data_IF_713646845631
#
_entry.id   IF_713646845631
#
_cell.length_a   1.000
_cell.length_b   1.000
_cell.length_c   1.000
_cell.angle_alpha   90.00
_cell.angle_beta   90.00
_cell.angle_gamma   90.00
#
_symmetry.space_group_name_H-M   'P 1'
#
loop_
_entity.id
_entity.type
_entity.pdbx_description
1 polymer ?
#
# COMPACT_ATOMS: atom_id res chain seq x y z
N UNK A 1 36.76 -85.78 -3.37
CA UNK A 1 36.44 -84.47 -2.29
C UNK A 1 37.17 -82.82 -2.60
N UNK A 2 36.25 -82.73 -3.49
CA UNK A 2 36.52 -81.41 -3.18
C UNK A 2 35.31 -79.88 -3.81
N UNK A 3 34.09 -79.94 -2.51
CA UNK A 3 33.70 -78.91 -2.52
C UNK A 3 32.85 -78.59 -1.27
N UNK A 4 33.95 -77.65 -1.07
CA UNK A 4 33.48 -76.74 0.53
C UNK A 4 33.97 -75.79 0.89
N UNK A 5 34.93 -74.63 -0.52
CA UNK A 5 35.82 -73.80 0.00
C UNK A 5 35.08 -72.53 -0.69
N UNK A 6 34.03 -72.45 -1.56
CA UNK A 6 33.35 -72.00 -2.48
C UNK A 6 32.42 -71.28 -1.81
N UNK A 7 31.51 -71.77 -0.44
CA UNK A 7 30.27 -71.08 -0.09
C UNK A 7 30.74 -69.90 1.05
N UNK A 8 31.95 -69.79 1.50
CA UNK A 8 32.08 -69.23 2.73
C UNK A 8 32.79 -67.96 2.27
N UNK A 9 33.09 -67.90 0.78
CA UNK A 9 33.60 -66.39 -0.04
C UNK A 9 32.39 -65.80 -0.68
N UNK A 10 31.65 -66.23 -1.13
CA UNK A 10 29.68 -65.76 -1.22
C UNK A 10 28.98 -65.23 -0.19
N UNK A 11 28.97 -65.36 1.11
CA UNK A 11 28.51 -65.23 2.31
C UNK A 11 28.85 -63.10 2.69
N UNK A 12 30.61 -63.70 2.94
CA UNK A 12 30.94 -62.70 3.09
C UNK A 12 30.78 -61.06 2.01
N UNK A 13 30.40 -61.40 0.70
CA UNK A 13 30.55 -60.46 -0.29
C UNK A 13 28.89 -60.02 -0.83
N UNK A 14 28.22 -60.83 -0.13
CA UNK A 14 26.79 -60.29 0.10
C UNK A 14 26.67 -59.66 1.11
N UNK A 15 27.07 -59.51 2.06
CA UNK A 15 26.79 -58.99 3.27
C UNK A 15 27.63 -57.32 3.14
N UNK A 16 28.79 -57.18 2.26
CA UNK A 16 29.52 -55.97 2.13
C UNK A 16 28.67 -55.68 1.05
N UNK A 17 27.67 -56.01 0.13
CA UNK A 17 27.30 -55.29 -0.81
C UNK A 17 25.99 -55.00 -0.46
N UNK A 18 24.91 -55.58 0.37
CA UNK A 18 23.81 -55.43 0.68
C UNK A 18 23.28 -54.38 2.10
N UNK A 19 25.12 -54.30 2.80
CA UNK A 19 24.78 -53.34 3.76
C UNK A 19 25.34 -52.14 3.35
N UNK A 20 26.08 -51.81 2.34
CA UNK A 20 26.51 -50.27 1.54
C UNK A 20 25.53 -49.64 1.48
N UNK A 21 24.33 -49.77 1.08
CA UNK A 21 23.26 -48.54 1.22
C UNK A 21 22.64 -48.19 2.67
N UNK A 22 22.53 -48.98 3.59
CA UNK A 22 22.03 -48.92 4.78
C UNK A 22 22.99 -48.14 5.77
N UNK A 23 24.05 -48.52 5.52
CA UNK A 23 25.86 -48.07 6.28
C UNK A 23 25.58 -46.45 5.28
N UNK A 24 25.19 -46.19 4.26
CA UNK A 24 25.95 -44.82 3.85
C UNK A 24 25.05 -43.75 4.08
N UNK A 25 23.24 -44.25 4.31
CA UNK A 25 22.30 -43.88 4.96
C UNK A 25 22.61 -43.17 6.54
N UNK A 26 22.93 -44.23 7.09
CA UNK A 26 22.90 -44.32 8.27
C UNK A 26 23.91 -42.79 8.68
N UNK A 27 25.18 -42.84 7.79
CA UNK A 27 26.46 -42.14 7.90
C UNK A 27 25.86 -40.84 7.17
N UNK A 28 25.37 -40.33 6.08
CA UNK A 28 24.96 -39.23 5.77
C UNK A 28 24.25 -38.88 6.87
N UNK A 29 23.36 -39.61 7.37
CA UNK A 29 22.26 -39.18 8.63
C UNK A 29 23.10 -38.70 9.24
N UNK A 30 23.95 -39.33 10.14
CA UNK A 30 25.16 -38.70 11.25
C UNK A 30 25.67 -37.12 10.44
N UNK A 31 26.43 -37.33 9.65
CA UNK A 31 27.07 -35.95 9.15
C UNK A 31 26.37 -35.00 9.26
N UNK A 32 24.77 -35.02 8.62
CA UNK A 32 24.06 -33.90 8.35
C UNK A 32 23.46 -33.32 10.05
N UNK A 33 23.12 -34.38 10.84
CA UNK A 33 22.77 -34.34 12.66
C UNK A 33 24.34 -33.32 12.64
N UNK A 34 25.26 -34.03 12.55
CA UNK A 34 26.38 -33.30 12.89
C UNK A 34 26.73 -32.21 12.65
N UNK A 35 26.58 -31.51 11.03
CA UNK A 35 26.80 -30.50 10.95
C UNK A 35 25.38 -29.37 11.24
N UNK A 36 24.21 -29.95 11.05
CA UNK A 36 23.19 -29.31 11.76
C UNK A 36 23.19 -28.70 13.63
N UNK A 37 23.97 -30.16 14.47
CA UNK A 37 24.46 -29.06 15.62
C UNK A 37 25.76 -28.62 15.53
N UNK A 38 26.46 -28.58 14.83
CA UNK A 38 27.55 -27.70 14.67
C UNK A 38 27.20 -26.31 14.58
N UNK A 39 26.34 -25.99 13.34
CA UNK A 39 25.31 -24.78 13.29
C UNK A 39 24.43 -24.35 14.04
N UNK A 40 24.06 -25.20 15.29
CA UNK A 40 23.42 -24.45 15.75
C UNK A 40 24.00 -24.24 17.57
N UNK A 41 24.96 -24.80 17.57
CA UNK A 41 26.01 -24.42 18.57
C UNK A 41 26.92 -22.68 18.06
N UNK A 42 27.31 -22.66 17.19
CA UNK A 42 27.63 -21.64 16.39
C UNK A 42 26.45 -20.37 16.59
N UNK A 43 25.25 -20.75 16.10
CA UNK A 43 24.06 -19.82 16.73
C UNK A 43 24.01 -19.45 18.03
N UNK A 44 23.94 -20.38 18.66
CA UNK A 44 24.05 -20.06 19.96
C UNK A 44 24.96 -19.54 20.57
N UNK A 45 26.15 -19.72 20.26
CA UNK A 45 27.29 -18.81 20.60
C UNK A 45 27.17 -17.22 20.36
N UNK A 46 26.48 -16.98 18.84
CA UNK A 46 26.73 -15.68 18.17
C UNK A 46 25.60 -14.94 18.83
N UNK A 47 24.57 -15.64 19.00
CA UNK A 47 22.98 -15.49 19.99
C UNK A 47 23.55 -14.54 21.27
N UNK A 48 24.63 -15.50 21.95
CA UNK A 48 24.90 -15.20 23.35
C UNK A 48 25.82 -14.18 23.43
N UNK A 49 26.38 -13.86 22.84
CA UNK A 49 27.35 -12.47 22.11
C UNK A 49 26.89 -11.01 22.05
N UNK A 50 25.55 -11.34 20.77
CA UNK A 50 25.20 -10.17 21.01
C UNK A 50 24.37 -9.90 21.76
N UNK A 51 23.62 -10.73 22.61
CA UNK A 51 23.17 -10.26 23.64
C UNK A 51 24.19 -9.55 25.02
N UNK A 52 24.99 -10.09 25.01
CA UNK A 52 25.70 -9.62 25.86
C UNK A 52 26.48 -8.07 25.82
N UNK A 53 26.79 -8.04 24.27
CA UNK A 53 26.94 -6.84 23.83
C UNK A 53 26.27 -5.55 23.97
N UNK A 54 24.62 -6.14 23.94
CA UNK A 54 23.47 -5.06 23.56
C UNK A 54 23.63 -4.61 24.77
N UNK A 55 23.18 -6.00 25.91
CA UNK A 55 23.37 -5.28 27.44
C UNK A 55 24.20 -4.68 28.05
N UNK A 56 25.25 -4.57 27.94
CA UNK A 56 26.84 -3.56 28.07
C UNK A 56 25.83 -2.37 27.19
N UNK A 57 25.65 -2.22 26.23
CA UNK A 57 25.90 -0.99 25.33
C UNK A 57 23.89 -0.32 25.13
N UNK A 58 22.89 -0.82 25.62
CA UNK A 58 22.03 -0.74 25.65
C UNK A 58 21.29 0.38 25.79
N UNK A 59 21.36 1.46 26.39
CA UNK A 59 21.05 2.78 26.41
C UNK A 59 21.76 3.38 25.50
N UNK A 60 23.02 3.30 25.10
CA UNK A 60 23.64 3.76 23.98
C UNK A 60 22.77 3.72 22.82
N UNK A 61 22.83 2.42 22.41
CA UNK A 61 22.28 1.76 21.35
C UNK A 61 20.34 2.51 21.11
N UNK A 62 19.76 2.35 22.11
CA UNK A 62 18.46 2.76 21.81
C UNK A 62 18.65 4.65 22.05
N UNK A 63 19.08 5.40 22.46
CA UNK A 63 19.07 6.34 22.30
C UNK A 63 19.78 7.02 20.74
N UNK A 64 20.88 6.17 20.29
CA UNK A 64 21.01 6.44 18.80
C UNK A 64 19.94 5.83 17.90
N UNK A 65 19.38 5.06 18.32
CA UNK A 65 18.29 4.35 16.93
C UNK A 65 17.19 5.59 17.43
N UNK A 66 16.92 5.68 18.76
CA UNK A 66 16.06 6.97 18.54
C UNK A 66 15.61 8.21 17.61
N UNK A 67 17.60 8.78 18.30
CA UNK A 67 17.70 10.02 17.56
C UNK A 67 17.81 9.38 15.65
N UNK A 68 18.29 8.39 15.55
CA UNK A 68 18.17 8.66 13.96
C UNK A 68 16.62 8.06 13.77
N UNK A 69 15.51 7.74 14.21
CA UNK A 69 14.11 7.65 13.91
C UNK A 69 13.77 9.07 14.04
N UNK A 70 13.72 10.16 14.78
CA UNK A 70 13.34 11.24 15.14
C UNK A 70 13.95 12.01 14.18
N UNK A 71 14.74 11.74 13.43
CA UNK A 71 15.64 12.91 12.26
C UNK A 71 15.02 12.07 11.12
N UNK A 72 14.42 10.98 11.21
CA UNK A 72 13.45 10.23 9.82
C UNK A 72 14.23 9.23 9.25
N UNK A 73 15.64 9.03 9.70
CA UNK A 73 17.03 8.10 8.86
C UNK A 73 16.29 6.73 9.37
N UNK A 74 15.21 6.62 8.74
CA UNK A 74 14.45 4.78 9.09
C UNK A 74 15.30 3.65 8.45
N UNK A 75 15.53 4.01 7.51
CA UNK A 75 16.95 3.13 6.88
C UNK A 75 18.18 2.74 7.64
N UNK A 76 18.92 3.91 8.02
CA UNK A 76 19.92 3.38 8.97
C UNK A 76 19.53 2.98 10.47
N UNK A 77 18.41 3.34 11.02
CA UNK A 77 17.88 2.38 12.25
C UNK A 77 17.79 0.88 11.55
N UNK A 78 16.60 0.58 11.00
CA UNK A 78 16.66 -0.98 9.92
C UNK A 78 17.96 -1.42 9.96
N UNK A 79 19.09 -0.93 9.22
CA UNK A 79 20.20 -1.47 8.97
C UNK A 79 21.10 -1.88 10.58
N UNK A 80 20.94 -0.77 11.63
CA UNK A 80 21.68 -0.77 12.77
C UNK A 80 21.15 -1.60 14.08
N UNK A 81 19.63 -1.47 13.85
CA UNK A 81 18.73 -2.44 14.42
C UNK A 81 18.79 -4.16 14.20
N UNK A 82 19.06 -4.34 13.03
CA UNK A 82 18.77 -5.90 12.17
C UNK A 82 20.60 -6.32 12.91
N UNK A 83 21.56 -6.04 13.05
CA UNK A 83 22.79 -6.67 14.21
C UNK A 83 21.94 -7.12 15.17
N UNK A 84 21.39 -6.71 15.79
CA UNK A 84 20.99 -6.91 16.80
C UNK A 84 19.33 -8.14 16.86
N UNK A 85 18.80 -8.29 15.44
CA UNK A 85 17.66 -9.46 15.56
C UNK A 85 17.91 -10.40 16.07
N UNK A 86 18.97 -11.36 16.59
CA UNK A 86 19.22 -12.53 17.44
C UNK A 86 19.14 -12.24 18.79
N UNK A 87 18.90 -10.82 19.44
CA UNK A 87 19.24 -10.86 20.46
C UNK A 87 17.84 -10.72 21.32
N UNK A 88 16.81 -10.51 20.42
CA UNK A 88 14.99 -10.50 20.22
C UNK A 88 14.95 -9.98 21.26
N UNK A 89 15.47 -8.69 21.93
CA UNK A 89 15.35 -7.63 23.06
C UNK A 89 13.82 -6.60 21.99
N UNK A 90 13.05 -6.90 22.84
CA UNK A 90 11.64 -5.89 22.74
C UNK A 90 12.15 -4.45 22.71
N UNK A 91 12.53 -4.02 23.02
CA UNK A 91 12.88 -2.43 22.74
C UNK A 91 13.76 -1.89 21.37
N UNK A 92 14.58 -2.79 21.00
CA UNK A 92 14.64 -2.42 19.70
C UNK A 92 14.06 -3.19 18.37
N UNK A 93 13.06 -4.44 19.22
CA UNK A 93 12.41 -4.61 17.93
C UNK A 93 11.13 -3.68 17.87
N UNK A 94 10.87 -3.15 18.63
CA UNK A 94 9.49 -1.90 18.40
C UNK A 94 10.35 -0.85 17.63
N UNK A 95 11.53 -0.65 18.11
CA UNK A 95 12.17 0.54 17.05
C UNK A 95 11.73 -0.11 15.68
N UNK A 96 12.86 -1.02 15.11
CA UNK A 96 13.11 -1.50 14.06
C UNK A 96 11.77 -1.44 13.27
N UNK A 97 10.42 -2.25 14.03
CA UNK A 97 9.12 -2.28 13.69
C UNK A 97 8.29 -1.20 13.11
N UNK A 98 8.60 0.03 14.04
CA UNK A 98 8.39 1.38 13.81
C UNK A 98 9.24 2.11 12.73
N UNK A 99 10.57 2.02 12.25
CA UNK A 99 10.97 2.28 11.49
C UNK A 99 10.39 1.55 9.81
N UNK A 100 10.55 0.18 10.04
CA UNK A 100 9.61 -0.37 8.92
C UNK A 100 8.43 0.01 7.65
N UNK A 101 7.76 -0.27 9.27
CA UNK A 101 6.23 0.26 8.59
C UNK A 101 6.84 2.01 8.26
N UNK A 102 7.42 2.71 8.43
CA UNK A 102 7.51 3.85 8.36
C UNK A 102 8.40 4.25 6.83
N UNK A 103 9.33 3.85 6.50
CA UNK A 103 9.47 3.36 5.69
C UNK A 103 8.89 2.34 4.18
N UNK A 104 8.22 1.86 4.85
CA UNK A 104 7.35 0.62 3.64
C UNK A 104 6.14 2.29 3.37
N UNK A 105 5.45 2.60 3.91
CA UNK A 105 4.82 3.66 3.88
C UNK A 105 5.30 4.76 3.22
N UNK A 106 6.66 5.52 3.40
CA UNK A 106 7.29 6.04 2.44
C UNK A 106 7.49 5.56 0.96
N UNK A 107 7.81 4.74 0.11
CA UNK A 107 8.15 3.80 -0.32
C UNK A 107 6.49 3.61 -1.18
N UNK A 108 5.99 3.52 -0.56
CA UNK A 108 4.18 3.52 -0.92
C UNK A 108 3.71 4.69 -1.30
N UNK A 109 4.32 5.95 -0.89
CA UNK A 109 3.94 7.63 -1.15
C UNK A 109 4.40 7.40 -2.34
N UNK A 110 5.55 7.20 -2.38
CA UNK A 110 6.42 7.41 -3.45
C UNK A 110 6.08 6.51 -4.60
N UNK A 111 5.32 5.71 -4.65
CA UNK A 111 4.79 5.18 -5.86
C UNK A 111 3.63 5.82 -6.51
N UNK A 112 3.04 5.97 -5.54
CA UNK A 112 1.49 6.95 -5.46
C UNK A 112 1.39 8.19 -6.26
N UNK A 113 3.01 9.32 -5.83
CA UNK A 113 3.28 9.82 -6.60
C UNK A 113 3.90 9.69 -8.02
N UNK A 114 4.58 8.90 -8.45
CA UNK A 114 4.52 8.68 -9.54
C UNK A 114 2.70 8.31 -10.59
N UNK A 115 2.33 7.69 -9.85
CA UNK A 115 1.13 7.30 -10.29
C UNK A 115 0.11 9.16 -10.31
N UNK A 116 0.06 9.91 -9.57
CA UNK A 116 -0.44 11.62 -9.76
C UNK A 116 0.42 11.76 -10.37
N UNK A 117 1.74 11.65 -11.18
CA UNK A 117 2.90 12.48 -12.13
C UNK A 117 2.16 12.51 -13.34
N UNK A 118 1.39 10.88 -13.31
CA UNK A 118 1.36 10.12 -14.94
C UNK A 118 -0.34 10.67 -14.64
N UNK A 119 -1.20 10.54 -14.17
CA UNK A 119 -2.55 10.94 -14.65
C UNK A 119 -3.13 12.22 -14.03
N UNK A 120 -2.52 12.82 -13.39
CA UNK A 120 -2.91 14.13 -12.98
C UNK A 120 -2.86 15.16 -14.01
N UNK A 121 -3.60 15.09 -15.60
CA UNK A 121 -3.30 15.84 -16.58
C UNK A 121 -4.65 16.23 -16.93
N UNK A 122 -4.89 17.66 -17.41
CA UNK A 122 -6.24 17.96 -17.89
C UNK A 122 -7.19 17.45 -18.95
N UNK A 123 -6.59 16.50 -19.57
CA UNK A 123 -7.26 15.38 -20.29
C UNK A 123 -8.18 14.16 -19.73
N UNK A 124 -7.29 13.98 -18.35
CA UNK A 124 -7.91 12.91 -17.17
C UNK A 124 -9.21 13.63 -17.10
N UNK A 125 -9.02 14.93 -16.51
CA UNK A 125 -10.00 15.37 -15.34
C UNK A 125 -11.06 15.64 -16.50
N UNK A 126 -11.07 16.08 -17.49
CA UNK A 126 -11.83 16.36 -18.89
C UNK A 126 -12.60 15.49 -19.27
N UNK A 127 -11.98 14.25 -19.40
CA UNK A 127 -12.70 13.38 -19.74
C UNK A 127 -13.76 12.31 -19.14
N UNK A 128 -13.17 12.19 -17.75
CA UNK A 128 -13.57 11.97 -16.21
C UNK A 128 -14.94 12.63 -15.71
N UNK A 129 -14.78 13.79 -15.76
CA UNK A 129 -15.78 15.05 -15.93
C UNK A 129 -17.15 14.92 -17.21
N UNK A 130 -16.45 14.80 -18.45
CA UNK A 130 -17.13 14.23 -19.52
C UNK A 130 -18.59 13.88 -19.41
N UNK A 131 -17.76 12.20 -18.72
CA UNK A 131 -18.45 10.57 -18.38
C UNK A 131 -19.50 11.03 -17.31
N UNK A 132 -19.00 11.64 -16.39
CA UNK A 132 -19.83 11.79 -15.37
C UNK A 132 -21.18 12.32 -15.43
N UNK A 133 -21.01 13.60 -16.63
CA UNK A 133 -22.13 14.99 -17.04
C UNK A 133 -22.87 13.91 -17.91
N UNK A 134 -22.22 13.08 -18.61
CA UNK A 134 -23.19 12.40 -19.87
C UNK A 134 -23.63 11.19 -19.37
N UNK A 135 -24.04 10.77 -18.04
CA UNK A 135 -24.90 10.11 -17.39
C UNK A 135 -26.46 10.58 -17.28
N UNK A 136 -26.58 12.14 -17.22
CA UNK A 136 -28.00 12.80 -16.98
C UNK A 136 -27.97 13.08 -18.71
N UNK A 137 -27.20 13.19 -19.71
CA UNK A 137 -27.78 13.57 -20.86
C UNK A 137 -28.64 12.99 -21.73
N UNK A 138 -29.18 13.40 -22.57
CA UNK A 138 -30.06 12.72 -24.02
C UNK A 138 -29.05 11.89 -24.80
N UNK A 139 -29.03 10.26 -25.13
CA UNK A 139 -28.25 10.02 -26.36
C UNK A 139 -28.08 10.90 -27.32
N UNK A 140 -26.70 10.65 -27.89
CA UNK A 140 -26.17 11.34 -28.56
C UNK A 140 -26.06 13.22 -28.38
N UNK A 141 -26.10 13.58 -27.40
CA UNK A 141 -25.29 14.87 -27.30
C UNK A 141 -24.08 14.95 -26.01
N UNK A 142 -23.21 14.69 -26.18
CA UNK A 142 -22.49 14.74 -25.43
C UNK A 142 -22.14 16.15 -24.95
N UNK A 143 -21.11 16.23 -23.91
CA UNK A 143 -20.76 17.40 -22.65
C UNK A 143 -19.71 17.81 -24.27
N UNK A 144 -19.83 19.12 -24.48
CA UNK A 144 -18.27 19.65 -25.18
C UNK A 144 -17.49 20.09 -23.82
N UNK A 145 -16.37 19.30 -23.58
CA UNK A 145 -15.62 20.06 -22.62
C UNK A 145 -14.39 21.07 -23.47
N UNK A 146 -14.45 20.97 -24.68
CA UNK A 146 -13.62 21.57 -25.67
C UNK A 146 -13.80 23.16 -25.14
N UNK A 147 -14.90 24.20 -24.88
CA UNK A 147 -14.64 24.93 -24.19
C UNK A 147 -14.48 25.63 -22.76
N UNK A 148 -14.05 24.24 -22.03
CA UNK A 148 -14.23 24.33 -20.22
C UNK A 148 -12.45 24.78 -20.26
N UNK A 149 -12.52 25.86 -19.33
CA UNK A 149 -10.65 26.41 -18.56
C UNK A 149 -10.77 25.32 -17.39
N UNK A 150 -9.42 24.60 -17.77
CA UNK A 150 -8.74 23.43 -16.53
C UNK A 150 -7.76 23.82 -16.15
N UNK A 151 -8.13 24.42 -14.37
CA UNK A 151 -6.55 25.05 -13.84
C UNK A 151 -5.78 24.15 -13.22
N UNK A 152 -4.88 23.71 -12.94
CA UNK A 152 -4.24 22.80 -11.29
C UNK A 152 -3.91 23.92 -10.70
N UNK A 153 -4.63 23.78 -9.72
CA UNK A 153 -4.31 24.17 -8.53
C UNK A 153 -3.45 23.32 -7.48
N UNK A 154 -2.86 24.56 -6.60
CA UNK A 154 -1.97 24.12 -5.15
C UNK A 154 -2.85 23.06 -4.60
N UNK A 155 -2.43 22.02 -4.24
CA UNK A 155 -2.83 20.58 -3.45
C UNK A 155 -3.20 20.87 -1.64
N UNK A 156 -2.10 21.80 -1.36
CA UNK A 156 -1.80 21.86 0.46
C UNK A 156 -3.10 23.04 0.51
N UNK A 157 -3.66 23.82 -0.49
CA UNK A 157 -4.66 24.57 0.12
C UNK A 157 -6.09 23.88 0.49
N UNK A 158 -5.90 22.74 -0.06
CA UNK A 158 -7.25 21.79 -0.31
C UNK A 158 -7.14 20.87 1.13
N UNK A 159 -6.12 20.56 1.44
CA UNK A 159 -5.90 19.09 2.08
C UNK A 159 -6.99 19.12 3.59
N UNK A 160 -7.24 20.28 4.01
CA UNK A 160 -7.75 20.24 5.03
C UNK A 160 -9.16 20.30 4.79
N UNK A 161 -9.70 20.56 3.86
CA UNK A 161 -10.98 20.57 3.07
C UNK A 161 -11.42 18.74 2.40
N UNK A 162 -10.38 18.11 1.87
CA UNK A 162 -10.17 17.02 1.56
C UNK A 162 -10.58 16.21 2.85
N UNK A 163 -9.66 16.34 3.81
CA UNK A 163 -9.91 15.58 4.89
C UNK A 163 -11.41 15.64 5.19
N UNK A 164 -11.99 16.57 5.66
CA UNK A 164 -13.35 17.24 6.15
C UNK A 164 -14.37 16.06 5.02
N UNK A 165 -14.24 16.01 3.87
CA UNK A 165 -15.39 15.59 3.32
C UNK A 165 -15.21 13.99 3.32
N UNK A 166 -13.45 13.69 3.74
CA UNK A 166 -13.58 11.61 3.97
C UNK A 166 -14.25 11.46 5.19
N UNK A 167 -13.95 12.48 6.39
CA UNK A 167 -14.27 11.94 7.52
C UNK A 167 -16.16 11.88 7.73
N UNK A 168 -16.90 12.96 6.92
CA UNK A 168 -18.22 12.53 6.26
C UNK A 168 -18.35 11.61 5.75
N UNK A 169 -18.15 11.47 4.99
CA UNK A 169 -18.17 10.15 4.29
C UNK A 169 -18.12 8.86 5.18
N UNK A 170 -17.06 8.67 5.71
CA UNK A 170 -16.91 7.83 6.78
C UNK A 170 -18.01 7.97 7.92
N UNK A 171 -18.25 8.90 8.22
CA UNK A 171 -19.71 8.92 9.31
C UNK A 171 -20.23 8.61 8.55
N UNK A 172 -21.52 8.81 7.49
CA UNK A 172 -22.56 8.68 6.85
C UNK A 172 -22.64 7.22 6.62
N UNK A 173 -21.22 6.81 6.14
CA UNK A 173 -21.36 5.26 5.80
C UNK A 173 -21.51 4.14 6.83
N UNK A 174 -20.97 4.68 8.61
CA UNK A 174 -21.19 4.06 9.74
C UNK A 174 -23.13 3.86 10.16
N UNK A 175 -23.73 4.99 9.08
CA UNK A 175 -25.14 5.36 9.75
C UNK A 175 -26.51 4.20 8.74
N UNK A 176 -25.66 4.21 7.59
CA UNK A 176 -26.01 3.78 6.35
C UNK A 176 -26.53 1.81 6.21
N UNK A 177 -25.90 1.25 7.73
CA UNK A 177 -25.95 0.28 7.39
C UNK A 177 -27.09 -0.92 6.88
N UNK A 178 -28.28 -0.03 6.76
CA UNK A 178 -29.50 -0.66 6.50
C UNK A 178 -30.73 0.02 5.54
N UNK A 179 -30.10 0.40 4.70
CA UNK A 179 -30.23 0.74 3.28
C UNK A 179 -30.33 0.07 1.72
N UNK A 180 -31.03 -1.39 1.93
CA UNK A 180 -31.04 -1.90 1.09
C UNK A 180 -30.74 -1.05 -0.86
N UNK A 181 -30.05 -1.96 -1.68
CA UNK A 181 -29.62 -1.70 -3.05
C UNK A 181 -30.92 -1.32 -3.94
N UNK A 182 -30.74 0.04 -4.08
CA UNK A 182 -32.24 0.29 -4.98
C UNK A 182 -30.81 1.81 -5.83
N UNK A 183 -30.18 0.76 -6.96
CA UNK A 183 -29.01 0.92 -7.52
C UNK A 183 -29.29 1.32 -9.25
N UNK A 184 -30.47 1.46 -9.52
CA UNK A 184 -30.99 2.22 -10.56
C UNK A 184 -31.61 3.30 -11.24
N UNK A 185 -31.93 4.34 -9.99
CA UNK A 185 -31.94 5.81 -10.41
C UNK A 185 -31.41 7.00 -10.61
N UNK A 186 -32.24 7.60 -11.94
CA UNK A 186 -31.09 8.91 -11.85
C UNK A 186 -31.03 9.91 -11.30
N UNK A 187 -29.80 10.12 -10.74
CA UNK A 187 -29.40 11.62 -10.34
C UNK A 187 -30.94 12.39 -10.26
N UNK A 188 -31.46 13.09 -8.97
CA UNK A 188 -32.43 14.04 -8.63
C UNK A 188 -32.07 15.48 -9.10
N UNK A 189 -30.42 15.55 -8.58
CA UNK A 189 -29.92 16.64 -8.27
C UNK A 189 -28.57 16.82 -8.91
N UNK A 190 -27.46 18.16 -8.80
CA UNK A 190 -26.64 18.08 -9.33
C UNK A 190 -25.28 17.79 -8.42
N UNK A 191 -25.39 17.38 -6.80
CA UNK A 191 -24.60 17.10 -6.24
C UNK A 191 -24.97 15.84 -6.35
N UNK A 192 -26.07 14.96 -6.23
CA UNK A 192 -26.10 13.62 -6.60
C UNK A 192 -25.38 13.17 -7.86
N UNK A 193 -25.28 13.92 -8.63
CA UNK A 193 -24.66 13.51 -10.23
C UNK A 193 -23.19 13.48 -9.96
N UNK A 194 -22.82 14.50 -9.26
CA UNK A 194 -21.10 14.65 -8.25
C UNK A 194 -20.88 14.15 -7.79
N UNK A 195 -22.04 13.72 -6.37
CA UNK A 195 -21.12 12.82 -5.41
C UNK A 195 -20.95 11.45 -6.09
N UNK A 196 -20.07 10.57 -5.67
CA UNK A 196 -20.15 8.91 -5.97
C UNK A 196 -20.40 8.82 -4.22
N UNK A 197 -21.88 8.36 -4.96
CA UNK A 197 -22.60 7.36 -3.81
C UNK A 197 -21.39 6.34 -3.37
N UNK A 198 -20.59 5.76 -4.12
CA UNK A 198 -19.81 5.02 -3.21
C UNK A 198 -18.26 5.69 -2.49
N UNK A 199 -18.19 5.15 -1.47
CA UNK A 199 -17.02 6.37 -0.90
C UNK A 199 -15.88 6.29 -1.74
N UNK A 200 -14.96 7.10 -1.46
CA UNK A 200 -13.73 7.41 -2.57
C UNK A 200 -12.76 6.40 -2.19
N UNK A 201 -12.50 5.41 -2.68
CA UNK A 201 -12.10 3.94 -2.34
C UNK A 201 -10.55 4.67 -2.79
N UNK A 202 -9.85 5.61 -1.89
CA UNK A 202 -8.71 5.77 -2.01
C UNK A 202 -7.63 4.96 -1.28
N UNK A 203 -6.53 4.91 -2.16
CA UNK A 203 -5.69 3.77 -1.40
C UNK A 203 -5.08 4.29 0.03
N UNK A 204 -5.30 2.55 0.81
CA UNK A 204 -5.12 3.10 2.25
C UNK A 204 -4.29 3.51 2.74
N UNK A 205 -2.92 3.74 2.10
CA UNK A 205 -1.90 3.99 2.93
C UNK A 205 -1.92 5.61 2.59
N UNK A 206 -2.41 6.18 1.43
CA UNK A 206 -2.47 7.93 1.37
C UNK A 206 -3.83 8.16 1.91
N UNK A 207 -5.00 7.52 2.46
CA UNK A 207 -5.99 8.27 3.17
C UNK A 207 -5.12 7.96 4.83
N UNK A 208 -4.71 7.03 4.85
CA UNK A 208 -3.56 6.56 6.68
C UNK A 208 -3.18 8.46 6.52
N UNK A 209 -2.34 8.05 5.41
CA UNK A 209 -1.29 9.34 4.71
C UNK A 209 -1.85 10.53 5.68
N UNK A 210 -2.80 11.18 4.69
CA UNK A 210 -3.70 12.39 4.89
C UNK A 210 -4.48 12.22 6.21
N UNK A 211 -4.70 11.48 6.70
CA UNK A 211 -5.40 11.77 8.28
C UNK A 211 -4.52 11.73 9.19
N UNK A 212 -3.39 11.38 9.19
CA UNK A 212 -2.47 11.20 9.88
C UNK A 212 -1.45 12.77 9.77
N UNK A 213 -1.86 13.90 8.81
CA UNK A 213 -1.22 14.87 8.58
C UNK A 213 0.26 14.95 7.84
N UNK A 214 0.61 13.55 7.31
CA UNK A 214 1.60 13.91 6.57
C UNK A 214 1.64 14.60 5.09
N UNK A 215 2.51 15.19 4.88
CA UNK A 215 2.36 15.39 3.29
C UNK A 215 2.28 14.55 2.36
N UNK A 216 0.80 14.92 1.83
CA UNK A 216 0.90 14.17 0.72
C UNK A 216 0.34 14.56 -0.54
N UNK A 217 0.57 16.11 -0.56
CA UNK A 217 0.05 17.17 -1.62
C UNK A 217 0.98 16.86 -3.03
N UNK A 218 2.04 15.29 -2.87
CA UNK A 218 2.43 15.22 -4.11
C UNK A 218 1.74 13.95 -4.63
N UNK A 219 0.78 13.51 -4.16
CA UNK A 219 -0.05 12.05 -4.46
C UNK A 219 -0.88 12.48 -4.40
N UNK A 220 -1.65 13.83 -4.55
CA UNK A 220 -2.81 14.51 -4.59
C UNK A 220 -3.10 15.20 -5.46
N UNK A 221 -3.93 15.82 -6.84
CA UNK A 221 -3.94 17.33 -7.58
C UNK A 221 -5.60 17.43 -7.56
N UNK A 222 -5.27 18.71 -7.28
CA UNK A 222 -6.56 19.41 -7.33
C UNK A 222 -6.75 20.67 -8.60
N UNK A 223 -7.66 20.70 -9.31
CA UNK A 223 -8.46 20.83 -10.33
C UNK A 223 -9.10 22.03 -10.15
N UNK A 224 -9.64 23.16 -10.65
CA UNK A 224 -10.62 23.67 -10.74
C UNK A 224 -10.64 23.87 -11.97
N UNK A 225 -12.19 23.86 -12.90
CA UNK A 225 -12.74 23.44 -13.74
C UNK A 225 -14.15 24.70 -13.97
N UNK A 226 -13.90 25.61 -14.98
CA UNK A 226 -14.85 26.54 -15.68
C UNK A 226 -15.81 26.49 -16.57
N UNK A 227 -16.14 26.74 -17.01
CA UNK A 227 -17.53 26.15 -18.29
C UNK A 227 -18.84 26.88 -18.37
N UNK A 228 -19.34 25.68 -19.25
CA UNK A 228 -20.68 25.67 -19.56
C UNK A 228 -21.05 24.57 -19.82
N UNK A 229 -22.24 24.12 -19.60
CA UNK A 229 -22.94 22.67 -19.22
C UNK A 229 -23.86 22.86 -19.58
N UNK A 230 -25.05 21.69 -20.06
CA UNK A 230 -26.49 20.98 -19.98
C UNK A 230 -26.45 19.59 -19.45
N UNK A 231 -26.91 19.83 -18.27
CA UNK A 231 -27.17 18.54 -17.72
C UNK A 231 -28.71 17.61 -17.80
N UNK A 232 -29.08 17.32 -18.96
CA UNK A 232 -30.12 17.21 -19.50
C UNK A 232 -31.19 18.22 -18.36
N UNK A 233 -32.17 17.10 -17.93
CA UNK A 233 -33.39 17.65 -16.82
C UNK A 233 -32.62 18.83 -15.93
N UNK A 234 -31.87 18.09 -15.21
CA UNK A 234 -30.96 19.08 -13.76
C UNK A 234 -31.10 20.55 -14.30
N UNK A 235 -30.57 20.86 -15.65
CA UNK A 235 -30.46 22.29 -15.93
C UNK A 235 -31.26 22.79 -16.60
N UNK A 236 -32.68 21.80 -16.96
CA UNK A 236 -33.94 22.19 -17.11
C UNK A 236 -33.66 22.40 -18.83
N UNK A 237 -32.51 21.70 -19.05
CA UNK A 237 -32.47 21.60 -20.88
C UNK A 237 -31.73 22.69 -21.66
N UNK A 238 -30.88 23.57 -20.56
CA UNK A 238 -30.23 24.83 -20.74
C UNK A 238 -28.78 25.00 -20.77
N UNK A 239 -28.02 25.57 -21.25
CA UNK A 239 -26.53 25.91 -20.82
C UNK A 239 -26.83 26.78 -19.93
N UNK A 240 -25.54 26.08 -19.20
CA UNK A 240 -25.73 26.99 -17.47
C UNK A 240 -24.09 27.25 -17.40
N UNK A 241 -23.80 28.01 -16.88
CA UNK A 241 -22.26 28.06 -16.12
C UNK A 241 -21.89 27.37 -15.23
N UNK A 242 -20.74 27.01 -14.93
CA UNK A 242 -20.26 26.11 -13.72
C UNK A 242 -19.16 26.64 -13.33
N UNK A 243 -18.59 26.06 -11.99
CA UNK A 243 -17.31 25.92 -11.89
C UNK A 243 -16.95 24.49 -10.48
N UNK A 244 -16.36 23.89 -10.95
CA UNK A 244 -15.81 22.89 -10.40
C UNK A 244 -14.77 22.87 -9.55
N UNK A 245 -14.49 22.10 -7.93
CA UNK A 245 -13.04 22.23 -7.79
C UNK A 245 -13.23 20.97 -7.47
N UNK A 246 -12.51 20.03 -8.23
CA UNK A 246 -12.22 18.66 -8.14
C UNK A 246 -10.90 18.33 -7.51
N UNK A 247 -10.89 16.86 -6.94
CA UNK A 247 -9.78 16.15 -6.90
C UNK A 247 -9.53 15.03 -6.81
N UNK A 248 -8.11 14.98 -7.20
CA UNK A 248 -7.29 13.48 -7.70
C UNK A 248 -6.48 12.62 -6.60
N UNK A 249 -6.84 11.52 -6.51
CA UNK A 249 -5.48 10.64 -5.94
C UNK A 249 -5.78 9.00 -6.21
N UNK A 250 -4.88 8.32 -5.61
CA UNK A 250 -4.58 7.23 -6.03
C UNK A 250 -5.88 6.36 -5.96
N UNK A 251 -6.10 5.31 -6.27
CA UNK A 251 -7.18 4.31 -5.99
C UNK A 251 -6.78 3.37 -5.22
N UNK A 252 -7.67 2.24 -4.44
CA UNK A 252 -7.22 1.09 -4.20
C UNK A 252 -6.31 0.02 -4.62
N UNK A 253 -6.97 0.42 -6.08
CA UNK A 253 -6.53 -0.63 -6.97
C UNK A 253 -4.93 -0.06 -7.22
N UNK A 254 -4.48 0.75 -7.29
CA UNK A 254 -3.65 1.69 -7.87
C UNK A 254 -3.25 1.36 -9.42
N UNK A 255 -4.07 1.15 -9.98
CA UNK A 255 -4.59 1.41 -11.47
C UNK A 255 -5.04 2.62 -12.23
N UNK A 256 -5.52 3.97 -11.29
CA UNK A 256 -6.31 4.91 -11.94
C UNK A 256 -6.42 5.59 -10.49
N UNK A 257 -6.37 6.83 -11.61
CA UNK A 257 -6.99 7.98 -9.86
C UNK A 257 -8.67 7.73 -9.79
N UNK A 258 -8.57 7.82 -8.45
CA UNK A 258 -10.14 8.66 -8.04
C UNK A 258 -10.63 9.75 -8.50
N UNK A 259 -11.59 10.10 -8.80
CA UNK A 259 -11.81 11.99 -8.72
C UNK A 259 -12.79 11.79 -7.74
N UNK A 260 -13.23 13.31 -7.14
CA UNK A 260 -14.24 13.72 -6.14
C UNK A 260 -14.27 15.23 -6.34
N UNK A 261 -15.10 15.54 -6.13
CA UNK A 261 -15.75 16.83 -6.25
C UNK A 261 -16.01 17.57 -4.73
N UNK A 262 -14.98 18.39 -4.56
CA UNK A 262 -14.86 19.19 -3.45
C UNK A 262 -16.21 20.60 -2.91
N UNK A 263 -16.28 21.56 -4.26
CA UNK A 263 -17.22 22.01 -4.41
C UNK A 263 -17.77 22.10 -5.80
N UNK A 264 -18.90 22.77 -5.93
CA UNK A 264 -19.83 22.92 -7.10
C UNK A 264 -20.19 24.12 -7.04
N UNK A 265 -20.28 24.76 -7.63
CA UNK A 265 -20.57 26.24 -8.44
C UNK A 265 -21.63 26.70 -9.87
N UNK A 266 -22.84 27.18 -9.88
CA UNK A 266 -23.19 27.14 -11.14
C UNK A 266 -24.65 25.83 -11.13
N UNK A 267 -24.71 25.97 -12.48
CA UNK A 267 -26.09 24.66 -12.83
C UNK A 267 -27.29 25.73 -12.64
#
# INVERSE_FOLDING_TARGET
MRRSTLLFSAAVIALVIGGWPALSRVYRAYVLRSEQAARQQLLTQETAQLKAELQANKPALLAELQRLQAAGLHQEVLTKASRYRLADDPDVRAIYTRSAQALSLQQTLAKLARLATEHCNDTEVRRHLQEVMATVQPPGTPPTSSTWTVRRVPADAFIAPIQSQLRAAAAAASSTHEAEHEHDSPPTSVAELFHTDHDAHLHPALAFALMQDHAVDKQICVWNVEGEATLGALTQNRVKPFELTVWMAASATERSMEYNVLRIQGF
#
